data_IF_538054366706
#
_entry.id   IF_538054366706
#
_cell.length_a   1.000
_cell.length_b   1.000
_cell.length_c   1.000
_cell.angle_alpha   90.00
_cell.angle_beta   90.00
_cell.angle_gamma   90.00
#
_symmetry.space_group_name_H-M   'P 1'
#
loop_
_entity.id
_entity.type
_entity.pdbx_description
1 polymer ?
#
# COMPACT_ATOMS: atom_id res chain seq x y z
N UNK A 1 29.01 7.14 27.88
CA UNK A 1 28.07 6.62 28.40
C UNK A 1 27.61 6.69 27.18
N UNK A 2 27.48 4.99 26.09
CA UNK A 2 27.00 5.13 24.90
C UNK A 2 25.23 4.75 25.50
N UNK A 3 24.29 5.71 24.62
CA UNK A 3 23.12 5.02 24.66
C UNK A 3 22.67 3.84 24.12
N UNK A 4 22.03 3.17 24.57
CA UNK A 4 21.80 1.59 24.57
C UNK A 4 20.24 1.88 23.56
N UNK A 5 20.05 2.94 22.37
CA UNK A 5 18.72 2.37 21.92
C UNK A 5 18.65 2.29 20.65
N UNK A 6 18.35 0.59 21.03
CA UNK A 6 18.43 -0.19 19.56
C UNK A 6 18.08 0.37 18.13
N UNK A 7 18.91 0.57 17.71
CA UNK A 7 18.45 0.59 16.05
C UNK A 7 17.98 -0.87 15.95
N UNK A 8 16.89 -1.48 16.05
CA UNK A 8 16.38 -3.16 15.89
C UNK A 8 16.61 -3.57 14.04
N UNK A 9 17.19 -4.38 13.59
CA UNK A 9 17.52 -4.39 11.91
C UNK A 9 16.16 -4.67 11.69
N UNK A 10 16.03 -4.43 10.57
CA UNK A 10 14.69 -4.24 9.97
C UNK A 10 14.46 -5.59 9.43
N UNK A 11 12.82 -5.83 10.14
CA UNK A 11 12.26 -6.90 9.95
C UNK A 11 11.26 -7.41 8.36
N UNK A 12 10.57 -8.45 8.67
CA UNK A 12 10.09 -8.32 7.23
C UNK A 12 8.25 -8.95 7.92
N UNK A 13 7.70 -9.30 6.95
CA UNK A 13 6.24 -9.28 7.91
C UNK A 13 5.83 -11.02 7.92
N UNK A 14 5.53 -11.09 8.82
CA UNK A 14 5.47 -12.23 9.03
C UNK A 14 3.72 -12.37 8.67
N UNK A 15 3.44 -13.71 8.13
CA UNK A 15 2.23 -13.73 7.61
C UNK A 15 0.93 -13.67 8.57
N UNK A 16 1.18 -14.06 9.68
CA UNK A 16 -0.09 -13.78 10.69
C UNK A 16 -0.62 -12.32 10.64
N UNK A 17 0.49 -11.39 10.85
CA UNK A 17 0.03 -9.99 11.16
C UNK A 17 -1.27 -9.66 10.22
N UNK A 18 -2.54 -9.09 10.93
CA UNK A 18 -3.74 -8.35 10.17
C UNK A 18 -3.45 -6.93 10.51
N UNK A 19 -2.00 -6.78 9.97
CA UNK A 19 -2.01 -5.60 9.27
C UNK A 19 -1.58 -5.32 7.87
N UNK A 20 -2.54 -5.68 7.28
CA UNK A 20 -2.96 -5.38 5.89
C UNK A 20 -2.39 -3.81 5.43
N UNK A 21 -2.00 -3.05 6.07
CA UNK A 21 -1.89 -1.61 5.54
C UNK A 21 -0.59 -1.25 4.17
N UNK A 22 -1.49 -0.86 3.38
CA UNK A 22 -0.69 -0.23 2.39
C UNK A 22 -0.56 1.35 2.37
N UNK A 23 0.24 1.81 3.38
CA UNK A 23 0.30 3.30 3.80
C UNK A 23 0.93 3.97 2.45
N UNK A 24 0.38 5.37 2.36
CA UNK A 24 0.50 6.44 1.61
C UNK A 24 1.30 6.88 2.21
N UNK A 25 2.48 7.51 0.98
CA UNK A 25 3.71 8.71 1.64
C UNK A 25 3.29 9.79 0.80
N UNK A 26 3.02 9.77 -0.68
CA UNK A 26 2.46 10.22 -1.71
C UNK A 26 1.66 10.34 -2.03
N UNK A 27 0.87 11.71 -2.23
CA UNK A 27 -0.49 11.75 -3.64
C UNK A 27 0.06 13.14 -4.25
N UNK A 28 0.03 13.40 -5.53
CA UNK A 28 0.29 14.44 -6.05
C UNK A 28 0.83 14.29 -7.58
N UNK A 29 1.31 15.85 -8.22
CA UNK A 29 2.33 15.10 -9.57
C UNK A 29 3.37 14.59 -9.70
N UNK A 30 3.31 14.08 -10.92
CA UNK A 30 4.79 13.59 -11.14
C UNK A 30 5.69 14.31 -10.90
N UNK A 31 6.81 14.37 -10.50
CA UNK A 31 8.15 15.88 -10.08
C UNK A 31 9.22 14.98 -10.50
N UNK A 32 10.10 15.67 -11.26
CA UNK A 32 11.98 14.47 -10.56
C UNK A 32 12.28 14.26 -9.58
N UNK A 33 11.81 14.89 -8.58
CA UNK A 33 11.82 14.65 -7.41
C UNK A 33 11.14 14.40 -6.17
N UNK A 34 11.26 13.42 -5.33
CA UNK A 34 9.55 13.37 -4.46
C UNK A 34 10.18 13.06 -3.47
N UNK A 35 10.23 13.52 -2.38
CA UNK A 35 10.83 13.09 -0.35
C UNK A 35 9.44 11.98 -0.22
N UNK A 36 10.02 10.67 -0.23
CA UNK A 36 9.30 9.75 0.56
C UNK A 36 9.79 9.76 2.52
N UNK A 37 9.66 10.64 3.04
CA UNK A 37 9.88 11.15 4.45
C UNK A 37 8.72 10.51 5.70
N UNK A 38 7.71 11.31 5.53
CA UNK A 38 6.38 10.82 6.81
C UNK A 38 5.87 10.44 5.85
N UNK A 39 4.72 9.66 6.70
CA UNK A 39 3.75 9.17 6.20
C UNK A 39 2.93 10.28 5.87
N UNK A 40 1.79 9.89 4.63
CA UNK A 40 0.43 11.03 4.24
C UNK A 40 -0.30 11.14 5.41
N UNK A 41 0.31 12.38 5.84
CA UNK A 41 -1.08 12.74 6.81
C UNK A 41 -2.14 14.04 5.98
N UNK A 42 -3.55 13.15 5.99
CA UNK A 42 -4.50 13.94 5.49
C UNK A 42 -4.70 15.39 5.77
N UNK A 43 -4.50 15.87 7.03
CA UNK A 43 -4.76 16.82 7.44
C UNK A 43 -3.85 17.95 7.08
N UNK A 44 -2.39 17.69 6.40
CA UNK A 44 -1.67 18.62 5.59
C UNK A 44 -2.53 19.09 4.35
N UNK A 45 -3.42 18.68 3.82
CA UNK A 45 -4.10 18.51 2.34
C UNK A 45 -5.57 18.52 2.74
N UNK A 46 -5.99 19.94 2.40
CA UNK A 46 -7.76 20.33 2.66
C UNK A 46 -7.97 19.67 1.45
N UNK A 47 -8.69 18.47 1.52
CA UNK A 47 -9.60 17.99 1.09
C UNK A 47 -10.81 18.88 0.09
N UNK A 48 -10.62 19.59 -0.44
CA UNK A 48 -12.44 20.84 -1.21
C UNK A 48 -13.43 19.73 -0.60
N UNK A 49 -13.75 20.92 0.38
CA UNK A 49 -15.42 20.14 0.85
C UNK A 49 -16.19 20.24 0.20
N UNK A 50 -16.58 20.28 -0.88
CA UNK A 50 -17.09 20.52 -2.20
C UNK A 50 -16.82 19.62 -2.95
N UNK A 51 -16.10 18.40 -2.70
CA UNK A 51 -15.90 17.18 -3.84
C UNK A 51 -16.80 15.66 -3.38
N UNK A 52 -16.95 16.14 -1.95
CA UNK A 52 -16.96 14.25 -1.15
C UNK A 52 -18.80 13.87 -1.59
N UNK A 53 -19.20 14.63 -2.63
CA UNK A 53 -20.80 14.04 -3.08
C UNK A 53 -20.83 14.66 -4.55
N UNK A 54 -19.60 15.31 -5.32
CA UNK A 54 -19.64 15.00 -6.48
C UNK A 54 -19.75 13.52 -7.12
N UNK A 55 -20.82 12.82 -7.53
CA UNK A 55 -21.37 11.73 -8.73
C UNK A 55 -20.72 11.81 -9.27
N UNK A 56 -19.32 12.79 -9.76
CA UNK A 56 -18.84 12.64 -10.96
C UNK A 56 -17.03 11.94 -10.25
N UNK A 57 -16.94 11.58 -9.16
CA UNK A 57 -15.57 10.91 -8.91
C UNK A 57 -15.60 9.17 -9.06
N UNK A 58 -15.00 8.56 -10.11
CA UNK A 58 -15.29 7.68 -10.31
C UNK A 58 -14.31 6.34 -9.85
N UNK A 59 -14.79 4.87 -10.02
CA UNK A 59 -14.10 4.20 -9.49
C UNK A 59 -12.46 3.73 -10.06
N UNK A 60 -11.87 3.10 -9.69
CA UNK A 60 -10.57 2.90 -10.43
C UNK A 60 -11.09 1.93 -11.22
N UNK A 61 -10.28 1.55 -12.12
CA UNK A 61 -10.55 0.91 -13.52
C UNK A 61 -9.33 0.49 -14.28
N UNK A 62 -8.87 -0.58 -14.73
CA UNK A 62 -7.91 -1.19 -15.73
C UNK A 62 -6.87 0.23 -16.57
N UNK A 63 -8.47 0.83 -17.45
CA UNK A 63 -8.36 1.58 -18.48
C UNK A 63 -8.19 2.97 -17.96
N UNK A 64 -8.13 3.49 -16.58
CA UNK A 64 -7.92 4.69 -15.82
C UNK A 64 -7.13 4.84 -14.53
N UNK A 65 -6.44 3.78 -14.62
CA UNK A 65 -5.49 3.41 -13.60
C UNK A 65 -4.08 2.55 -13.79
N UNK A 66 -2.87 2.86 -12.98
CA UNK A 66 -1.78 1.74 -13.59
C UNK A 66 -1.30 1.76 -12.43
N UNK A 67 -0.67 0.51 -11.87
CA UNK A 67 -0.17 -0.28 -11.13
C UNK A 67 1.30 -0.33 -11.05
N UNK A 68 2.29 -0.17 -10.22
CA UNK A 68 3.67 -0.84 -10.56
C UNK A 68 4.69 -0.76 -8.97
N UNK A 69 5.33 -1.94 -9.13
CA UNK A 69 5.75 -2.34 -7.73
C UNK A 69 7.30 -2.43 -8.58
N UNK A 70 8.22 -1.14 -7.98
CA UNK A 70 9.43 -0.94 -7.94
C UNK A 70 10.03 -2.30 -7.03
N UNK A 71 10.85 -3.09 -7.46
CA UNK A 71 11.50 -3.93 -6.33
C UNK A 71 13.29 -3.03 -6.55
N UNK A 72 13.46 -2.27 -7.19
CA UNK A 72 15.21 -1.85 -7.26
C UNK A 72 15.18 -0.84 -5.93
N UNK A 73 13.92 -0.04 -5.64
CA UNK A 73 13.97 0.65 -4.36
C UNK A 73 13.67 -0.48 -3.04
N UNK A 74 14.42 -0.23 -2.28
CA UNK A 74 14.90 -0.88 -0.62
C UNK A 74 14.52 0.34 -0.05
N UNK A 75 13.35 0.31 0.47
CA UNK A 75 13.00 0.95 1.77
C UNK A 75 12.51 0.26 3.17
N UNK A 76 12.31 0.88 4.11
CA UNK A 76 11.41 0.59 5.58
C UNK A 76 10.57 1.41 5.51
N UNK A 77 9.64 0.80 6.58
CA UNK A 77 8.17 1.40 7.03
C UNK A 77 8.37 1.40 8.30
N UNK A 78 8.16 2.65 8.72
CA UNK A 78 8.86 2.76 10.30
C UNK A 78 7.07 2.76 11.03
N UNK A 79 7.29 1.74 11.77
CA UNK A 79 5.62 1.15 12.48
C UNK A 79 5.83 1.54 14.29
N UNK A 80 4.90 2.64 14.03
CA UNK A 80 4.89 3.00 15.94
C UNK A 80 3.80 2.63 16.80
N UNK A 81 4.14 1.21 17.59
CA UNK A 81 3.32 0.72 18.17
C UNK A 81 2.94 1.22 19.51
N UNK A 82 1.40 2.15 19.62
CA UNK A 82 0.72 2.59 20.95
C UNK A 82 1.55 4.34 20.76
N UNK A 83 1.35 4.99 22.13
CA UNK A 83 1.87 6.30 22.43
C UNK A 83 2.97 6.26 22.68
N UNK A 84 3.83 5.07 22.39
CA UNK A 84 5.11 5.16 22.87
C UNK A 84 6.35 5.47 21.93
N UNK A 85 6.95 6.30 21.41
CA UNK A 85 8.01 6.26 20.17
C UNK A 85 9.31 5.09 20.90
N UNK A 86 9.30 4.31 21.64
CA UNK A 86 10.37 3.42 21.82
C UNK A 86 10.14 2.01 21.56
N UNK A 87 9.31 1.99 20.40
CA UNK A 87 9.99 0.97 19.72
C UNK A 87 9.29 1.31 17.89
N UNK A 88 10.49 1.53 17.21
CA UNK A 88 10.10 2.24 16.27
C UNK A 88 10.43 0.37 15.25
N UNK A 89 9.65 -0.32 14.96
CA UNK A 89 9.91 -1.12 14.04
C UNK A 89 10.18 -0.89 12.60
N UNK A 90 11.31 -1.01 11.91
CA UNK A 90 11.82 -0.85 10.77
C UNK A 90 11.25 -2.02 9.96
N UNK A 91 10.41 -2.10 8.59
CA UNK A 91 9.98 -3.19 8.32
C UNK A 91 10.33 -3.04 6.90
N UNK A 92 11.35 -3.67 6.00
CA UNK A 92 11.76 -4.17 4.82
C UNK A 92 10.00 -3.81 3.91
N UNK A 93 10.48 -3.28 2.91
CA UNK A 93 9.39 -3.00 1.80
C UNK A 93 10.06 -2.40 0.38
N UNK A 94 8.73 -2.84 -0.56
CA UNK A 94 9.22 -2.47 -1.78
C UNK A 94 8.18 -1.23 -2.26
N UNK A 95 8.28 -0.51 -3.60
CA UNK A 95 7.85 0.91 -3.51
C UNK A 95 6.57 0.53 -4.32
N UNK A 96 5.35 0.99 -4.27
CA UNK A 96 4.03 1.00 -5.37
C UNK A 96 3.82 2.41 -5.47
N UNK A 97 4.48 2.32 -6.81
CA UNK A 97 3.49 4.04 -7.76
C UNK A 97 2.24 3.51 -8.24
N UNK A 98 1.05 3.94 -8.06
CA UNK A 98 -0.18 3.89 -8.59
C UNK A 98 -0.93 5.20 -9.36
N UNK A 99 -1.08 5.20 -10.65
CA UNK A 99 -1.16 6.69 -11.56
C UNK A 99 -2.63 6.59 -12.26
N UNK A 100 -3.08 7.53 -11.59
CA UNK A 100 -4.41 8.26 -12.50
C UNK A 100 -4.18 8.69 -13.83
N UNK A 101 -4.45 7.54 -14.91
CA UNK A 101 -3.98 8.36 -16.47
C UNK A 101 -5.20 8.43 -17.10
N UNK A 102 -6.39 8.68 -16.42
CA UNK A 102 -7.43 9.29 -17.36
C UNK A 102 -8.00 10.68 -16.29
N UNK A 103 -8.67 11.27 -17.29
CA UNK A 103 -9.18 12.69 -17.15
C UNK A 103 -10.49 13.13 -16.12
N UNK A 104 -10.54 12.15 -15.41
CA UNK A 104 -11.90 12.19 -13.99
C UNK A 104 -10.68 11.77 -12.52
N UNK A 105 -10.78 12.34 -11.76
CA UNK A 105 -10.47 12.16 -10.18
C UNK A 105 -11.11 10.54 -9.96
N UNK A 106 -10.19 10.12 -9.31
CA UNK A 106 -10.44 8.27 -9.12
C UNK A 106 -10.62 8.50 -7.49
N UNK A 107 -11.29 7.72 -7.18
CA UNK A 107 -11.58 7.37 -5.89
C UNK A 107 -11.06 5.99 -5.38
N UNK A 108 -10.13 5.63 -4.11
CA UNK A 108 -9.48 4.95 -3.96
C UNK A 108 -9.72 4.25 -2.55
N UNK A 109 -10.61 4.97 -1.74
CA UNK A 109 -11.13 4.48 -0.70
C UNK A 109 -11.30 5.43 0.43
N UNK A 110 -11.20 4.91 1.79
CA UNK A 110 -11.09 5.44 3.02
C UNK A 110 -10.35 5.06 3.89
N UNK A 111 -9.41 5.68 4.69
CA UNK A 111 -8.35 5.40 5.19
C UNK A 111 -6.67 6.43 4.96
N UNK A 112 -5.86 6.23 5.74
CA UNK A 112 -4.23 6.44 5.52
C UNK A 112 -3.43 5.51 5.13
N UNK A 113 -4.54 4.29 3.73
CA UNK A 113 -3.73 3.38 3.71
C UNK A 113 -4.81 3.15 2.26
N UNK A 114 -4.19 2.00 1.26
CA UNK A 114 -5.14 1.14 -0.19
C UNK A 114 -6.30 0.44 0.32
N UNK A 115 -7.40 1.00 0.73
CA UNK A 115 -8.42 -0.21 1.40
C UNK A 115 -8.52 -1.50 0.42
N UNK A 116 -8.15 -1.07 -0.48
CA UNK A 116 -8.93 -2.51 -1.13
C UNK A 116 -8.39 -3.20 -1.81
N UNK A 117 -6.89 -2.75 -1.82
CA UNK A 117 -5.38 -3.85 -2.40
C UNK A 117 -5.12 -4.97 -1.16
N UNK A 118 -4.70 -5.98 -2.37
CA UNK A 118 -4.30 -7.02 -1.60
C UNK A 118 -3.28 -7.74 -2.41
N UNK A 119 -2.69 -8.60 -1.96
CA UNK A 119 -1.42 -9.91 -2.24
C UNK A 119 -1.92 -10.64 -2.72
N UNK A 120 -1.10 -11.24 -4.34
CA UNK A 120 -1.23 -12.67 -4.56
C UNK A 120 0.11 -12.92 -4.69
N UNK A 121 0.09 -14.61 -4.62
CA UNK A 121 1.34 -15.87 -4.98
C UNK A 121 1.05 -16.62 -5.87
N UNK A 122 1.83 -16.77 -6.96
CA UNK A 122 1.37 -17.88 -7.99
C UNK A 122 2.07 -19.53 -7.09
N UNK A 123 1.38 -20.22 -6.88
CA UNK A 123 1.27 -21.50 -6.37
C UNK A 123 2.32 -22.19 -7.49
N UNK A 124 2.81 -23.85 -6.52
CA UNK A 124 3.64 -24.36 -7.67
C UNK A 124 3.02 -24.86 -8.97
N UNK A 125 1.38 -24.93 -9.07
CA UNK A 125 0.73 -25.17 -10.33
C UNK A 125 0.17 -23.78 -11.10
N UNK A 126 0.97 -22.67 -10.64
CA UNK A 126 0.49 -21.68 -11.54
C UNK A 126 -0.37 -20.80 -11.23
N UNK A 127 -1.32 -21.42 -10.46
CA UNK A 127 -2.79 -20.69 -9.69
C UNK A 127 -2.09 -19.66 -8.86
N UNK A 128 -2.97 -18.33 -9.29
CA UNK A 128 -2.70 -16.76 -8.53
C UNK A 128 -3.66 -17.11 -7.17
N UNK A 129 -3.22 -17.11 -5.90
CA UNK A 129 -3.61 -17.26 -4.42
C UNK A 129 -3.86 -16.29 -3.54
N UNK A 130 -4.77 -15.86 -3.08
CA UNK A 130 -4.76 -14.23 -2.19
C UNK A 130 -3.89 -14.54 -0.70
N UNK A 131 -3.36 -13.80 -0.56
CA UNK A 131 -2.23 -14.25 0.78
C UNK A 131 -2.37 -13.54 1.88
N UNK A 132 -3.37 -12.30 1.99
CA UNK A 132 -3.91 -11.22 2.82
C UNK A 132 -4.55 -11.09 2.72
N UNK A 133 -5.47 -10.32 3.75
CA UNK A 133 -7.15 -9.83 3.61
C UNK A 133 -7.25 -8.07 3.19
N UNK A 134 -7.64 -7.77 2.03
CA UNK A 134 -7.79 -5.90 2.42
C UNK A 134 -7.82 -5.54 3.36
N UNK A 135 -7.16 -3.84 3.68
CA UNK A 135 -7.61 -3.48 4.67
C UNK A 135 -8.88 -3.32 5.13
N UNK A 136 -10.08 -3.57 4.32
CA UNK A 136 -11.82 -3.16 4.45
C UNK A 136 -12.19 -4.12 4.72
N UNK A 137 -11.65 -5.46 4.56
CA UNK A 137 -12.16 -6.33 5.24
C UNK A 137 -11.74 -6.70 6.75
N UNK A 138 -11.04 -5.90 7.01
CA UNK A 138 -10.68 -5.66 8.57
C UNK A 138 -11.09 -5.02 9.92
N UNK A 139 -12.41 -4.39 9.92
CA UNK A 139 -13.67 -3.95 10.37
C UNK A 139 -12.70 -2.94 11.28
N UNK A 140 -11.54 -1.95 10.61
CA UNK A 140 -11.14 -0.69 11.54
C UNK A 140 -12.59 0.38 11.16
N UNK A 141 -13.17 -0.13 12.31
CA UNK A 141 -13.75 1.52 12.82
C UNK A 141 -13.41 2.55 13.08
N UNK A 142 -12.60 3.14 12.53
CA UNK A 142 -12.35 4.92 12.67
C UNK A 142 -13.14 5.95 12.15
N UNK A 143 -13.15 6.97 13.37
CA UNK A 143 -14.10 8.42 13.15
C UNK A 143 -13.44 9.14 12.65
N UNK A 144 -13.61 9.71 11.86
CA UNK A 144 -12.75 10.75 11.19
C UNK A 144 -11.86 10.60 9.86
N UNK A 145 -12.49 9.06 9.38
CA UNK A 145 -11.51 8.59 7.80
C UNK A 145 -11.95 9.80 6.36
N UNK A 146 -10.43 10.62 6.38
CA UNK A 146 -10.59 11.06 5.20
C UNK A 146 -10.36 9.78 3.87
N UNK A 147 -10.87 10.69 2.43
CA UNK A 147 -11.02 9.88 1.38
C UNK A 147 -9.53 10.09 0.50
N UNK A 148 -9.22 9.12 -0.27
CA UNK A 148 -8.11 9.09 -1.17
C UNK A 148 -8.47 8.56 -2.47
N UNK A 149 -8.13 10.31 -2.80
CA UNK A 149 -8.76 10.67 -3.94
C UNK A 149 -7.57 11.16 -4.93
N UNK A 150 -7.52 10.07 -6.52
CA UNK A 150 -5.80 11.01 -7.18
C UNK A 150 -6.62 11.45 -8.09
N UNK A 151 -6.33 12.51 -8.34
CA UNK A 151 -6.63 13.88 -9.40
C UNK A 151 -6.05 13.29 -10.68
N UNK A 152 -6.38 13.50 -11.72
CA UNK A 152 -6.08 13.48 -13.11
C UNK A 152 -4.26 13.35 -13.15
N UNK A 153 -3.50 12.78 -13.72
CA UNK A 153 -2.19 12.78 -13.74
C UNK A 153 -1.36 12.69 -12.30
N UNK A 154 -1.94 11.97 -11.03
CA UNK A 154 -1.53 12.57 -10.01
C UNK A 154 -1.32 10.60 -9.84
N UNK A 155 -0.09 10.77 -9.03
CA UNK A 155 0.91 9.33 -8.20
C UNK A 155 0.41 9.03 -6.69
N UNK A 156 0.19 8.17 -6.15
CA UNK A 156 0.38 7.69 -4.92
C UNK A 156 1.81 6.77 -4.87
N UNK A 157 2.50 7.14 -3.88
CA UNK A 157 3.70 6.43 -3.75
C UNK A 157 2.98 5.79 -2.20
N UNK A 158 2.95 4.16 -2.37
CA UNK A 158 2.74 3.97 -0.68
C UNK A 158 3.78 2.64 -0.92
N UNK A 159 4.10 2.30 0.51
CA UNK A 159 5.52 1.06 0.43
C UNK A 159 4.31 -0.08 0.63
N UNK A 160 4.95 -0.87 0.06
CA UNK A 160 4.51 -2.68 0.03
C UNK A 160 5.63 -3.26 0.48
N UNK A 161 5.18 -4.00 1.85
CA UNK A 161 5.82 -4.29 3.28
C UNK A 161 6.36 -6.14 2.46
N UNK A 162 7.63 -6.12 2.71
CA UNK A 162 8.25 -7.72 2.16
C UNK A 162 7.89 -8.73 3.06
N UNK A 163 7.35 -9.95 2.27
CA UNK A 163 6.91 -11.25 3.24
C UNK A 163 8.52 -11.51 3.96
N UNK A 164 7.72 -12.23 5.40
CA UNK A 164 8.91 -13.23 5.68
C UNK A 164 9.05 -14.56 5.00
N UNK A 165 9.81 -15.37 4.73
CA UNK A 165 9.90 -17.12 3.60
C UNK A 165 11.29 -16.96 3.14
N UNK A 166 11.88 -18.15 2.72
CA UNK A 166 13.19 -18.47 2.49
C UNK A 166 12.82 -18.41 0.85
N UNK A 167 11.56 -18.88 0.10
CA UNK A 167 11.19 -18.95 -1.42
C UNK A 167 10.47 -18.25 -1.90
N UNK A 168 11.69 -18.04 -3.39
CA UNK A 168 11.27 -16.80 -4.20
C UNK A 168 10.34 -17.26 -4.80
N UNK A 169 8.93 -16.48 -4.64
CA UNK A 169 7.62 -16.76 -5.59
C UNK A 169 7.40 -15.31 -6.50
N UNK A 170 6.54 -15.72 -7.87
CA UNK A 170 6.13 -14.65 -8.38
C UNK A 170 4.41 -13.86 -7.65
N UNK A 171 4.73 -12.89 -7.17
CA UNK A 171 3.57 -12.21 -7.03
C UNK A 171 3.13 -11.03 -7.55
N UNK A 172 1.88 -10.71 -6.90
CA UNK A 172 1.08 -9.44 -7.79
C UNK A 172 0.25 -8.81 -6.87
N UNK A 173 -0.01 -7.32 -6.95
CA UNK A 173 -1.40 -6.77 -6.02
C UNK A 173 -2.00 -6.53 -6.68
N UNK A 174 -3.46 -6.85 -6.11
CA UNK A 174 -4.73 -6.54 -6.87
C UNK A 174 -5.00 -5.65 -6.15
N UNK A 175 -5.25 -4.86 -7.02
CA UNK A 175 -6.84 -3.43 -6.41
C UNK A 175 -7.95 -3.99 -6.61
N UNK A 176 -8.99 -4.37 -6.01
CA UNK A 176 -10.36 -4.66 -5.99
C UNK A 176 -11.86 -4.10 -5.40
N UNK A 177 -12.55 -3.30 -6.24
CA UNK A 177 -13.97 -3.36 -5.82
C UNK A 177 -14.89 -3.39 -6.69
N UNK A 178 -15.94 -4.06 -5.88
CA UNK A 178 -16.83 -4.58 -6.89
C UNK A 178 -16.36 -5.42 -8.18
N UNK A 179 -16.89 -4.94 -9.53
CA UNK A 179 -16.47 -5.66 -10.27
C UNK A 179 -15.02 -5.00 -11.52
N UNK A 180 -14.67 -4.11 -10.39
CA UNK A 180 -13.60 -3.08 -10.97
C UNK A 180 -11.77 -4.04 -10.51
N UNK A 181 -11.20 -4.54 -11.65
CA UNK A 181 -9.51 -4.91 -10.79
C UNK A 181 -8.80 -4.37 -11.20
N UNK A 182 -7.37 -3.96 -10.95
CA UNK A 182 -6.69 -3.85 -11.61
C UNK A 182 -5.23 -4.17 -10.79
N UNK A 183 -4.35 -4.89 -11.55
CA UNK A 183 -3.35 -5.95 -11.34
C UNK A 183 -1.88 -4.65 -11.65
N UNK A 184 -1.07 -5.06 -10.74
CA UNK A 184 0.65 -4.32 -10.88
C UNK A 184 1.22 -4.95 -11.74
N UNK A 185 2.46 -5.26 -12.14
CA UNK A 185 3.44 -5.67 -12.54
C UNK A 185 3.42 -7.42 -11.69
N UNK A 186 3.98 -8.31 -12.12
CA UNK A 186 4.75 -9.09 -11.70
C UNK A 186 6.02 -9.01 -11.13
N UNK A 187 6.04 -9.20 -10.09
CA UNK A 187 7.40 -9.17 -9.57
C UNK A 187 8.04 -10.38 -8.33
N UNK A 188 9.27 -10.60 -7.95
CA UNK A 188 9.48 -11.72 -6.94
C UNK A 188 9.88 -11.23 -5.54
N UNK A 189 9.22 -11.99 -4.64
CA UNK A 189 9.23 -11.29 -3.30
C UNK A 189 9.41 -12.88 -2.70
N UNK A 190 9.89 -12.80 -1.32
CA UNK A 190 9.82 -13.77 -0.08
C UNK A 190 8.79 -13.94 0.36
N UNK A 191 8.71 -16.09 0.73
CA UNK A 191 7.32 -16.04 1.07
C UNK A 191 7.18 -17.56 1.66
N UNK A 192 6.24 -17.64 2.53
CA UNK A 192 6.90 -19.38 3.21
C UNK A 192 5.75 -20.14 2.51
N UNK A 193 6.66 -21.04 2.40
CA UNK A 193 6.65 -22.69 1.33
C UNK A 193 4.88 -22.66 1.54
N UNK A 194 4.44 -23.23 2.78
CA UNK A 194 3.01 -22.90 3.27
C UNK A 194 2.28 -22.42 1.98
N UNK A 195 2.67 -21.43 1.78
CA UNK A 195 1.32 -20.51 0.64
C UNK A 195 1.83 -20.94 -0.50
N UNK A 196 2.41 -21.48 -1.24
CA UNK A 196 2.84 -22.21 -2.32
C UNK A 196 1.88 -23.84 -2.63
N UNK A 197 1.46 -24.22 -1.87
CA UNK A 197 1.15 -25.65 -1.76
C UNK A 197 -0.22 -26.18 -2.02
#
# INVERSE_FOLDING_TARGET
>A
MLDTIYQEPATYRQYDKDDGGYPIYYIGKIQDTIGIGDRYLPWKNKLPKDRLWDTSVRFFSPEKMTMHVDTSVKTCIEGTYGNDRDSILNTHAYLLCIHNVSDTALWLGKDLSLAYLYREVQNKRGIWVKIEKMPSEMDICGTSQRYVILNPDEIILAKVIRYKGDIPAKCRLVMKRFNQIVYSNVFVDQVERSLLD
#
